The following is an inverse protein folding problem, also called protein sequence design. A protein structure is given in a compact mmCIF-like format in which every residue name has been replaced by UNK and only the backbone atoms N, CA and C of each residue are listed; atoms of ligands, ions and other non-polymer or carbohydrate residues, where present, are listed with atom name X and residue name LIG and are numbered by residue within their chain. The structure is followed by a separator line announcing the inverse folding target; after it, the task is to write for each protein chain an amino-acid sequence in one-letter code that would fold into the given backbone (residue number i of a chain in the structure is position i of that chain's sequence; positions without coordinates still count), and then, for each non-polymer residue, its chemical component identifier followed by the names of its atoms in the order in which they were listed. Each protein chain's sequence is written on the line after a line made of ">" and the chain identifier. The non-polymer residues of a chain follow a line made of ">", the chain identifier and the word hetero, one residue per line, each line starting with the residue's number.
data_IF_540521826886
#
_entry.id   IF_540521826886
#
_cell.length_a   1.000
_cell.length_b   1.000
_cell.length_c   1.000
_cell.angle_alpha   90.00
_cell.angle_beta   90.00
_cell.angle_gamma   90.00
#
_symmetry.space_group_name_H-M   'P 1'
#
loop_
_entity.id
_entity.type
_entity.pdbx_description
1 polymer ?
#
# COMPACT_ATOMS: atom_id res chain seq x y z
N UNK A 1 -13.69 0.78 13.75
CA UNK A 1 -13.73 1.45 12.38
C UNK A 1 -15.33 0.39 12.04
N UNK A 2 -16.20 0.49 11.64
CA UNK A 2 -17.09 -0.29 11.22
C UNK A 2 -17.05 -0.73 9.18
N UNK A 3 -16.57 -2.02 9.01
CA UNK A 3 -15.91 -2.53 8.06
C UNK A 3 -17.21 -3.01 7.30
N UNK A 4 -18.39 -2.73 7.84
CA UNK A 4 -19.46 -3.44 6.68
C UNK A 4 -20.39 -1.82 6.67
N UNK A 5 -19.88 -0.92 7.28
CA UNK A 5 -20.03 0.22 6.58
C UNK A 5 -19.12 1.12 4.91
N UNK A 6 -19.93 0.78 3.81
CA UNK A 6 -18.47 1.31 3.02
C UNK A 6 -18.13 2.30 2.85
N UNK A 7 -19.22 3.49 3.23
CA UNK A 7 -18.48 4.91 3.94
C UNK A 7 -17.30 5.22 4.81
N UNK A 8 -17.94 4.43 6.09
CA UNK A 8 -16.73 4.54 7.15
C UNK A 8 -15.44 3.81 6.95
N UNK A 9 -15.60 2.66 5.93
CA UNK A 9 -14.57 2.02 5.62
C UNK A 9 -13.93 2.86 5.05
N UNK A 10 -13.70 3.52 4.03
CA UNK A 10 -13.53 3.93 2.66
C UNK A 10 -13.18 5.17 3.47
N UNK A 11 -13.72 5.86 3.98
CA UNK A 11 -13.08 7.21 5.03
C UNK A 11 -12.59 7.26 5.92
N UNK A 12 -12.20 5.94 6.75
CA UNK A 12 -10.80 5.54 7.57
C UNK A 12 -9.70 5.06 7.07
N UNK A 13 -9.99 4.22 5.83
CA UNK A 13 -8.25 3.82 4.86
C UNK A 13 -7.96 5.40 4.36
N UNK A 14 -8.88 6.29 3.88
CA UNK A 14 -8.61 7.68 3.27
C UNK A 14 -7.79 8.03 4.08
N UNK A 15 -8.08 8.25 5.76
CA UNK A 15 -7.66 9.27 6.75
C UNK A 15 -6.26 8.97 6.81
N UNK A 16 -6.25 7.14 6.86
CA UNK A 16 -4.90 6.71 7.26
C UNK A 16 -3.66 7.00 6.30
N UNK A 17 -4.24 6.64 4.92
CA UNK A 17 -3.33 6.48 4.04
C UNK A 17 -2.44 8.38 3.94
N UNK A 18 -3.77 9.35 3.96
CA UNK A 18 -3.03 10.40 4.04
C UNK A 18 -2.52 10.81 5.33
N UNK A 19 -2.76 10.74 6.04
CA UNK A 19 -1.70 11.17 7.63
C UNK A 19 -0.63 10.45 7.88
N UNK A 20 -0.77 8.71 7.55
CA UNK A 20 0.68 8.14 7.72
C UNK A 20 1.55 7.88 6.90
N UNK A 21 1.07 7.52 5.65
CA UNK A 21 1.93 7.65 4.44
C UNK A 21 2.43 9.06 3.32
N UNK A 22 1.13 9.78 2.51
CA UNK A 22 1.18 10.39 1.89
C UNK A 22 1.76 11.58 2.09
N UNK A 23 0.67 12.39 3.11
CA UNK A 23 1.61 13.69 3.62
C UNK A 23 3.12 13.27 4.38
N UNK A 24 3.38 12.33 5.12
CA UNK A 24 4.74 12.16 5.55
C UNK A 24 5.70 11.81 4.23
N UNK A 25 5.37 11.00 3.57
CA UNK A 25 6.44 11.14 1.75
C UNK A 25 6.84 12.01 2.00
N UNK A 26 5.71 12.89 1.12
CA UNK A 26 5.51 14.10 0.58
C UNK A 26 6.50 15.21 1.29
N UNK A 27 6.47 15.25 2.25
CA UNK A 27 7.36 16.09 2.76
C UNK A 27 8.62 15.67 3.51
N UNK A 28 8.83 14.80 3.43
CA UNK A 28 10.90 14.26 3.57
C UNK A 28 11.26 14.41 2.37
N UNK A 29 10.47 14.03 1.19
CA UNK A 29 11.27 13.66 -0.28
C UNK A 29 12.40 14.69 -0.62
N UNK A 30 11.83 15.98 -0.31
CA UNK A 30 12.87 16.98 -0.64
C UNK A 30 14.29 16.73 0.02
N UNK A 31 14.31 16.09 1.18
CA UNK A 31 15.34 15.94 2.41
C UNK A 31 15.94 14.80 2.25
N UNK A 32 14.68 14.01 1.99
CA UNK A 32 15.29 12.73 1.91
C UNK A 32 14.75 11.44 0.60
N UNK A 33 15.23 11.31 -0.15
CA UNK A 33 14.31 10.46 -1.70
C UNK A 33 14.34 8.88 -0.52
N UNK A 34 15.12 8.81 -0.03
CA UNK A 34 15.38 7.54 0.15
C UNK A 34 14.42 7.27 1.11
N UNK A 35 14.44 8.30 1.77
CA UNK A 35 13.45 7.77 3.51
C UNK A 35 11.40 7.91 2.26
N UNK A 36 11.46 8.72 1.81
CA UNK A 36 10.15 8.87 1.30
C UNK A 36 10.00 7.49 0.17
N UNK A 37 11.08 7.24 -0.25
CA UNK A 37 10.80 6.07 -1.31
C UNK A 37 10.15 4.97 -0.27
N UNK A 38 10.97 4.67 1.10
CA UNK A 38 10.50 3.70 1.69
C UNK A 38 9.16 3.79 2.56
N UNK A 39 8.77 4.84 2.66
CA UNK A 39 7.50 4.97 3.12
C UNK A 39 6.21 4.95 2.03
N UNK A 40 6.73 5.27 0.80
CA UNK A 40 5.80 4.86 -0.76
C UNK A 40 5.85 3.37 -1.00
N UNK A 41 6.98 2.70 -0.50
CA UNK A 41 7.17 1.08 -0.45
C UNK A 41 5.89 0.24 0.27
N UNK A 42 6.25 0.87 1.82
CA UNK A 42 5.21 0.18 2.45
C UNK A 42 3.95 0.64 2.36
N UNK A 43 3.05 1.70 1.75
CA UNK A 43 2.29 1.67 1.50
C UNK A 43 1.43 0.91 -0.09
N UNK A 44 2.58 0.90 -0.60
CA UNK A 44 2.32 0.15 -1.52
C UNK A 44 1.77 -1.50 -1.73
N UNK A 45 2.65 -2.49 -0.42
CA UNK A 45 2.72 -3.42 -0.11
C UNK A 45 1.33 -3.31 0.89
N UNK A 46 0.85 -1.91 1.48
CA UNK A 46 -0.72 -2.62 2.73
C UNK A 46 -1.63 -2.49 1.32
N UNK A 47 -1.60 -1.40 0.28
CA UNK A 47 -2.98 -1.81 -0.55
C UNK A 47 -2.74 -2.55 -1.27
N UNK A 48 -1.73 -3.39 -1.23
CA UNK A 48 -2.02 -4.58 -2.16
C UNK A 48 -2.51 -5.98 -1.76
N UNK A 49 -2.05 -5.94 -0.44
CA UNK A 49 -2.72 -6.48 0.70
C UNK A 49 -4.30 -6.37 1.12
N UNK A 50 -5.05 -4.95 0.63
CA UNK A 50 -6.29 -4.33 1.26
C UNK A 50 -6.87 -4.99 0.00
N UNK A 51 -6.11 -4.90 -1.00
CA UNK A 51 -7.04 -5.35 -2.15
C UNK A 51 -7.07 -6.75 -2.52
N UNK A 52 -6.12 -7.64 -2.12
CA UNK A 52 -5.97 -9.05 -1.76
C UNK A 52 -5.12 -9.35 -3.29
N UNK A 53 -4.42 -8.58 -3.73
CA UNK A 53 -3.59 -8.64 -5.03
C UNK A 53 -1.61 -9.23 -4.22
N UNK A 54 -1.51 -9.46 -5.72
CA UNK A 54 0.23 -9.33 -5.68
C UNK A 54 1.00 -7.87 -5.50
N UNK A 55 1.80 -7.03 -4.93
CA UNK A 55 2.58 -6.30 -4.85
C UNK A 55 2.86 -5.48 -6.54
N UNK A 56 3.33 -6.82 -7.18
CA UNK A 56 3.81 -6.66 -9.11
C UNK A 56 2.54 -6.22 -9.55
N UNK A 57 1.45 -7.31 -9.47
CA UNK A 57 0.37 -6.64 -10.28
C UNK A 57 -0.60 -5.37 -9.89
N UNK A 58 -0.60 -4.75 -8.37
CA UNK A 58 -0.84 -3.38 -8.16
C UNK A 58 -0.06 -2.56 -8.36
N UNK A 59 1.09 -3.00 -8.78
CA UNK A 59 2.15 -1.69 -8.76
C UNK A 59 1.97 -1.07 -10.23
N UNK A 60 1.76 -2.44 -11.20
CA UNK A 60 1.32 -2.23 -12.71
C UNK A 60 0.27 -1.60 -13.20
N UNK A 61 -0.82 -1.71 -12.00
CA UNK A 61 -2.11 -0.92 -12.26
C UNK A 61 -1.79 -0.18 -11.86
N UNK A 62 -0.77 0.23 -10.97
CA UNK A 62 -1.09 2.12 -9.92
C UNK A 62 -0.10 3.02 -11.25
N UNK A 63 0.62 2.27 -12.02
CA UNK A 63 2.34 2.59 -12.55
C UNK A 63 2.30 1.74 -13.80
N UNK A 64 1.37 2.00 -14.83
CA UNK A 64 1.44 1.19 -16.14
C UNK A 64 2.79 0.95 -16.59
N UNK A 65 3.88 2.16 -17.02
CA UNK A 65 5.13 2.10 -17.06
C UNK A 65 5.83 0.91 -16.44
N UNK A 66 5.28 0.69 -15.36
CA UNK A 66 5.98 -0.57 -14.96
C UNK A 66 5.75 -1.92 -14.94
N UNK A 67 4.73 -1.80 -16.25
CA UNK A 67 4.69 -2.95 -17.07
C UNK A 67 5.73 -3.51 -18.19
N UNK A 68 5.63 -2.78 -18.06
CA UNK A 68 7.14 -2.52 -19.37
C UNK A 68 8.03 -3.32 -19.36
N UNK A 69 8.83 -4.58 -20.15
CA UNK A 69 9.83 -5.04 -20.06
C UNK A 69 11.25 -4.32 -19.20
N UNK A 70 11.89 -5.04 -18.26
CA UNK A 70 13.11 -4.69 -17.61
C UNK A 70 14.18 -4.85 -18.85
N UNK A 71 14.80 -4.24 -19.37
CA UNK A 71 16.24 -3.98 -19.99
C UNK A 71 17.23 -4.64 -19.19
N UNK A 72 17.16 -5.31 -18.25
CA UNK A 72 18.39 -5.83 -17.85
C UNK A 72 18.00 -7.16 -17.12
N UNK A 73 16.63 -7.49 -17.35
CA UNK A 73 15.92 -8.73 -17.33
C UNK A 73 15.03 -9.08 -17.93
N UNK A 74 15.43 -9.40 -19.58
CA UNK A 74 14.02 -10.01 -20.31
C UNK A 74 12.44 -10.64 -20.18
N UNK A 75 13.09 -11.52 -19.32
CA UNK A 75 11.06 -11.85 -18.30
C UNK A 75 10.88 -11.77 -17.50
N UNK A 76 11.60 -10.11 -16.94
CA UNK A 76 10.50 -9.38 -16.30
C UNK A 76 10.05 -8.06 -16.51
N UNK A 77 8.86 -7.34 -15.72
CA UNK A 77 8.55 -6.45 -15.93
C UNK A 77 9.46 -5.41 -14.86
N UNK A 78 9.05 -3.87 -15.10
CA UNK A 78 9.92 -3.09 -14.20
C UNK A 78 9.18 -3.10 -13.08
N UNK A 79 8.12 -3.53 -12.86
CA UNK A 79 7.31 -4.12 -11.33
C UNK A 79 7.80 -5.03 -10.83
N UNK A 80 8.29 -6.01 -11.61
CA UNK A 80 8.77 -7.17 -10.34
C UNK A 80 10.35 -7.00 -10.16
N UNK A 81 10.90 -6.20 -10.75
CA UNK A 81 12.36 -5.62 -10.81
C UNK A 81 12.22 -4.95 -9.63
N UNK A 82 10.79 -4.06 -9.54
CA UNK A 82 10.44 -2.62 -7.75
C UNK A 82 10.76 -4.12 -6.91
N UNK A 83 9.84 -4.97 -6.88
CA UNK A 83 9.63 -5.97 -6.13
C UNK A 83 10.92 -6.56 -5.00
N UNK A 84 11.86 -6.98 -6.19
CA UNK A 84 12.91 -8.09 -6.26
C UNK A 84 14.39 -6.52 -5.52
N UNK A 85 14.60 -5.84 -6.71
CA UNK A 85 15.47 -4.63 -6.27
C UNK A 85 15.46 -3.64 -5.12
N UNK A 86 14.09 -3.21 -4.82
CA UNK A 86 13.97 -2.24 -4.22
C UNK A 86 13.12 -2.61 -2.91
N UNK A 87 12.32 -3.38 -2.77
CA UNK A 87 11.29 -4.30 -1.41
C UNK A 87 11.71 -5.09 -0.75
N UNK A 88 12.52 -6.01 -1.44
CA UNK A 88 13.41 -7.13 -0.79
C UNK A 88 15.11 -6.73 -0.56
N UNK A 89 15.58 -5.94 -1.88
CA UNK A 89 16.96 -5.99 -1.83
C UNK A 89 17.24 -4.44 -0.79
N UNK A 90 16.44 -3.46 -1.38
CA UNK A 90 17.20 -2.14 -0.55
C UNK A 90 16.22 -2.32 0.74
N UNK A 91 15.14 -2.26 1.26
CA UNK A 91 14.08 -2.10 1.82
C UNK A 91 14.18 -2.83 2.99
N UNK A 92 13.64 -3.94 2.77
CA UNK A 92 14.14 -5.32 3.98
C UNK A 92 15.50 -5.80 4.33
N UNK A 93 16.19 -5.96 3.10
CA UNK A 93 17.60 -6.50 3.66
C UNK A 93 18.65 -5.54 3.63
N UNK A 94 18.58 -4.43 3.16
CA UNK A 94 19.44 -3.57 3.30
C UNK A 94 20.67 -3.29 2.45
N UNK A 95 20.13 -4.62 1.27
CA UNK A 95 21.39 -4.79 0.03
C UNK A 95 21.38 -3.92 -1.25
N UNK A 96 22.13 -3.31 -1.26
CA UNK A 96 22.11 -2.88 -3.05
C UNK A 96 21.99 -4.05 -4.10
N UNK A 97 20.83 -4.45 -4.22
CA UNK A 97 20.57 -5.64 -4.91
C UNK A 97 20.60 -4.91 -6.15
N UNK A 98 21.38 -4.96 -7.38
CA UNK A 98 21.55 -4.17 -8.43
C UNK A 98 21.79 -2.80 -8.94
N UNK A 99 21.89 -2.39 -7.44
CA UNK A 99 22.08 -0.40 -7.22
C UNK A 99 20.86 0.14 -7.23
N UNK A 100 19.56 -0.64 -7.14
CA UNK A 100 18.44 0.28 -8.02
C UNK A 100 18.54 1.51 -6.26
N UNK A 101 18.03 2.38 -6.84
CA UNK A 101 18.38 4.15 -5.98
C UNK A 101 16.76 4.43 -5.84
N UNK A 102 16.36 5.32 -5.03
CA UNK A 102 15.85 6.76 -5.00
C UNK A 102 16.27 7.88 -5.25
N UNK A 103 15.67 8.36 -6.38
CA UNK A 103 16.49 9.89 -6.80
C UNK A 103 15.09 10.46 -7.44
N UNK A 104 15.55 12.17 -7.21
CA UNK A 104 14.39 12.88 -8.20
C UNK A 104 14.81 13.73 -9.01
N UNK A 105 15.68 12.95 -9.87
CA UNK A 105 16.54 13.39 -10.69
C UNK A 105 15.96 13.25 -12.47
N UNK A 106 14.60 12.09 -11.96
CA UNK A 106 13.91 11.81 -12.99
C UNK A 106 12.48 12.15 -12.81
N UNK A 107 11.76 12.06 -14.24
CA UNK A 107 10.54 12.59 -14.02
C UNK A 107 9.48 11.74 -14.07
N UNK A 108 9.54 10.24 -14.30
CA UNK A 108 9.23 9.30 -14.42
C UNK A 108 9.14 8.47 -12.96
N UNK A 109 7.93 8.00 -12.63
CA UNK A 109 7.47 6.91 -11.23
C UNK A 109 9.00 6.10 -11.56
N UNK A 110 9.48 5.26 -12.41
CA UNK A 110 10.15 4.64 -12.72
C UNK A 110 10.97 4.40 -13.86
N UNK A 111 12.41 4.36 -13.70
CA UNK A 111 13.19 3.64 -14.99
C UNK A 111 14.77 3.23 -14.84
N UNK A 112 14.59 2.06 -16.01
CA UNK A 112 16.00 1.76 -15.80
C UNK A 112 17.29 2.55 -16.75
N UNK A 113 18.21 3.26 -15.49
CA UNK A 113 19.27 4.03 -16.17
C UNK A 113 20.32 2.83 -16.39
N UNK A 114 20.86 2.26 -17.44
CA UNK A 114 22.16 1.45 -17.64
C UNK A 114 21.90 -0.21 -16.82
N UNK A 115 22.05 -0.13 -15.84
CA UNK A 115 22.22 -1.16 -15.00
C UNK A 115 21.24 -0.63 -13.63
N UNK A 116 20.49 0.23 -13.54
CA UNK A 116 20.26 0.51 -12.31
C UNK A 116 18.62 0.88 -12.52
N UNK A 117 17.88 0.44 -11.85
CA UNK A 117 16.47 0.82 -11.44
C UNK A 117 16.35 2.26 -10.74
N UNK A 118 15.99 3.34 -11.32
CA UNK A 118 15.76 4.43 -10.37
C UNK A 118 14.07 4.70 -10.35
N UNK A 119 14.17 5.08 -9.17
CA UNK A 119 12.57 5.28 -8.64
C UNK A 119 12.34 6.75 -8.56
N UNK A 120 11.59 7.48 -9.11
CA UNK A 120 11.82 8.70 -7.99
C UNK A 120 10.34 8.79 -7.13
N UNK A 121 10.49 8.81 -5.68
CA UNK A 121 9.61 8.57 -4.83
C UNK A 121 8.17 9.66 -4.92
N UNK A 122 8.96 10.49 -5.71
CA UNK A 122 7.21 11.66 -5.70
C UNK A 122 6.36 11.53 -6.84
N UNK A 123 6.90 11.59 -7.67
CA UNK A 123 6.36 10.63 -9.15
C UNK A 123 5.42 9.42 -8.53
N UNK A 124 5.96 7.94 -8.38
CA UNK A 124 5.79 7.14 -7.31
C UNK A 124 4.43 7.52 -6.59
N UNK A 125 4.99 8.36 -5.38
CA UNK A 125 3.85 8.57 -4.64
C UNK A 125 2.64 9.19 -5.62
N UNK A 126 2.59 10.11 -6.55
CA UNK A 126 1.13 10.94 -7.36
C UNK A 126 0.78 9.40 -7.76
N UNK A 127 1.33 8.76 -8.68
CA UNK A 127 0.56 8.03 -9.55
C UNK A 127 -0.12 6.47 -8.13
N UNK A 128 0.19 6.52 -7.17
CA UNK A 128 0.31 5.62 -6.28
C UNK A 128 -1.24 6.39 -5.54
N UNK A 129 -0.90 7.49 -5.20
CA UNK A 129 -2.32 7.85 -4.72
C UNK A 129 -3.25 8.40 -5.52
N UNK A 130 -3.28 8.41 -7.14
CA UNK A 130 -4.57 8.33 -7.64
C UNK A 130 -5.01 7.07 -7.73
N UNK A 131 -3.81 5.96 -8.11
CA UNK A 131 -5.02 4.76 -8.20
C UNK A 131 -5.48 4.24 -6.38
N UNK A 132 -4.59 4.63 -5.14
CA UNK A 132 -5.38 5.14 -4.48
C UNK A 132 -7.05 5.38 -4.31
N UNK A 133 -6.66 6.40 -5.07
CA UNK A 133 -8.49 6.93 -4.92
C UNK A 133 -9.30 6.47 -5.65
N UNK A 134 -8.97 5.76 -6.65
CA UNK A 134 -9.67 4.67 -7.46
C UNK A 134 -10.03 3.64 -6.26
N UNK A 135 -9.27 3.19 -5.33
CA UNK A 135 -9.21 2.05 -4.85
C UNK A 135 -10.76 2.79 -4.02
N UNK A 136 -10.61 3.36 -3.04
CA UNK A 136 -11.81 4.12 -2.28
C UNK A 136 -12.87 4.49 -3.00
N UNK A 137 -13.08 4.93 -4.13
CA UNK A 137 -14.08 4.81 -5.00
C UNK A 137 -14.56 3.54 -5.11
N UNK A 138 -14.22 2.60 -5.42
CA UNK A 138 -14.66 0.91 -5.68
C UNK A 138 -15.17 0.95 -4.25
N UNK A 139 -14.51 0.89 -3.20
CA UNK A 139 -15.01 0.62 -2.02
C UNK A 139 -16.03 1.51 -1.90
N UNK A 140 -16.76 2.93 -2.09
CA UNK A 140 -17.79 2.99 -1.61
C UNK A 140 -19.24 3.04 -2.83
N UNK A 141 -19.13 2.78 -4.25
CA UNK A 141 -19.35 2.55 -5.35
C UNK A 141 -19.66 0.44 -5.52
N UNK A 142 -19.07 0.16 -5.20
CA UNK A 142 -19.26 -1.08 -5.86
C UNK A 142 -19.35 -2.20 -4.64
N UNK A 143 -20.32 -2.58 -4.45
CA UNK A 143 -20.91 -3.42 -2.82
C UNK A 143 -19.93 -4.92 -3.28
N UNK A 144 -19.51 -5.56 -4.60
CA UNK A 144 -18.85 -6.44 -4.35
C UNK A 144 -17.47 -6.51 -4.36
N UNK A 145 -16.87 -5.03 -4.09
CA UNK A 145 -15.68 -5.11 -4.23
C UNK A 145 -15.46 -4.38 -2.61
N UNK A 146 -16.42 -3.85 -2.10
CA UNK A 146 -16.57 -3.25 -0.86
C UNK A 146 -16.36 -5.03 0.09
N UNK A 147 -17.59 -5.73 -0.18
CA UNK A 147 -17.47 -6.88 0.54
C UNK A 147 -16.16 -7.39 0.56
N UNK A 148 -15.72 -7.63 -0.94
CA UNK A 148 -13.98 -8.83 -0.95
C UNK A 148 -13.21 -7.82 0.43
N UNK A 149 -12.87 -6.28 0.13
CA UNK A 149 -11.51 -5.88 0.62
C UNK A 149 -12.32 -5.67 2.55
N UNK A 150 -13.73 -6.09 2.85
CA UNK A 150 -14.06 -5.81 3.94
C UNK A 150 -13.19 -7.23 4.63
N UNK A 151 -13.69 -8.22 4.11
CA UNK A 151 -13.65 -9.56 4.10
C UNK A 151 -11.81 -9.66 4.34
N UNK A 152 -10.94 -9.47 3.35
CA UNK A 152 -9.78 -9.15 3.39
C UNK A 152 -9.31 -8.65 4.34
N UNK A 153 -10.06 -7.67 5.49
CA UNK A 153 -9.13 -6.69 6.66
C UNK A 153 -9.28 -7.21 7.85
N UNK A 154 -10.41 -8.02 7.60
CA UNK A 154 -11.30 -9.32 8.70
C UNK A 154 -9.90 -10.36 8.88
N UNK A 155 -9.96 -10.76 7.99
CA UNK A 155 -9.24 -11.81 7.49
C UNK A 155 -7.26 -11.50 7.84
N UNK A 156 -6.94 -10.08 7.82
CA UNK A 156 -5.83 -9.40 7.77
C UNK A 156 -5.52 -8.84 9.57
N UNK A 157 -6.61 -8.84 10.04
CA UNK A 157 -6.30 -8.34 11.93
C UNK A 157 -7.74 -9.01 12.65
N UNK A 158 -7.45 -10.75 11.95
CA UNK A 158 -8.40 -11.67 12.70
C UNK A 158 -8.43 -11.79 13.99
N UNK A 159 -7.57 -11.66 15.16
CA UNK A 159 -6.65 -11.18 16.15
C UNK A 159 -7.89 -9.96 16.68
N UNK A 160 -7.63 -9.16 16.06
CA UNK A 160 -8.30 -7.66 16.51
C UNK A 160 -9.60 -7.73 16.75
N UNK A 161 -10.56 -8.54 15.53
CA UNK A 161 -11.98 -8.43 15.60
C UNK A 161 -12.11 -9.84 16.78
N UNK A 162 -11.56 -10.41 16.58
CA UNK A 162 -12.22 -11.84 17.86
C UNK A 162 -11.90 -10.89 19.04
N UNK A 163 -10.77 -10.22 19.10
CA UNK A 163 -10.41 -9.84 20.68
C UNK A 163 -11.80 -8.67 21.43
N UNK A 164 -12.13 -7.89 19.93
CA UNK A 164 -13.10 -7.39 20.07
C UNK A 164 -14.74 -7.50 20.54
N UNK A 165 -15.07 -8.61 19.36
CA UNK A 165 -16.11 -10.17 20.02
C UNK A 165 -16.01 -10.45 21.75
N UNK A 166 -14.96 -10.87 21.81
CA UNK A 166 -14.92 -11.18 23.49
C UNK A 166 -15.19 -10.11 24.48
N UNK A 167 -14.28 -9.17 24.10
CA UNK A 167 -15.04 -7.46 24.95
C UNK A 167 -16.34 -7.45 24.95
N UNK A 168 -17.16 -7.31 24.36
CA UNK A 168 -18.46 -7.07 24.05
C UNK A 168 -19.31 -7.78 24.60
N UNK A 169 -18.76 -9.34 24.31
CA UNK A 169 -19.94 -10.25 25.16
C UNK A 169 -19.69 -10.41 26.79
N UNK A 170 -18.39 -10.05 27.00
CA UNK A 170 -18.26 -9.95 28.49
C UNK A 170 -18.72 -8.43 29.43
N UNK A 171 -19.23 -7.35 28.78
CA UNK A 171 -19.34 -6.46 28.55
C UNK A 171 -21.12 -6.48 28.76
N UNK A 172 -21.82 -7.52 27.81
CA UNK A 172 -22.92 -7.56 27.55
C UNK A 172 -23.56 -8.62 29.15
N UNK A 173 -22.55 -9.65 29.28
CA UNK A 173 -22.87 -10.39 30.54
C UNK A 173 -22.64 -9.68 32.09
N UNK A 174 -21.99 -8.27 32.26
CA UNK A 174 -21.92 -7.93 33.34
C UNK A 174 -22.64 -6.87 33.39
N UNK A 175 -23.37 -6.42 32.47
CA UNK A 175 -24.81 -5.12 32.48
C UNK A 175 -25.84 -6.31 32.85
N UNK A 176 -26.00 -7.62 32.50
CA UNK A 176 -27.31 -8.50 32.39
C UNK A 176 -27.31 -8.80 34.17
N UNK A 177 -26.30 -8.79 35.08
CA UNK A 177 -25.90 -9.20 36.05
C UNK A 177 -26.29 -7.77 37.23
N UNK A 178 -26.31 -6.73 36.38
CA UNK A 178 -26.57 -5.32 37.18
C UNK A 178 -28.55 -5.23 37.66
N UNK A 179 -29.57 -6.22 37.63
CA UNK A 179 -30.67 -6.27 37.39
C UNK A 179 -31.17 -6.67 38.66
N UNK A 180 -31.85 -5.96 39.66
CA UNK A 180 -32.28 -6.73 41.06
C UNK A 180 -33.65 -6.58 40.36
#
# INVERSE_FOLDING_TARGET
>A
MDVDDARALADALAWRAQKWFFAPASQISASSPFASGIVVACFIEAAAEFEGTTLGDWLREAVPSSAESDPRRGDKAIADSFVEDVRHGLVHHARLNRGAEFSLDIEQPMTVLGSVLVVNPLELLRSVEVRWQMTLHNIRENLEFHHRTASQIRRVFKADFEADEVWESDKSLKVGRQLP
#
